data_IF_307359032164
#
_entry.id   IF_307359032164
#
_cell.length_a   1.000
_cell.length_b   1.000
_cell.length_c   1.000
_cell.angle_alpha   90.00
_cell.angle_beta   90.00
_cell.angle_gamma   90.00
#
_symmetry.space_group_name_H-M   'P 1'
#
loop_
_entity.id
_entity.type
_entity.pdbx_description
1 polymer ?
#
# COMPACT_ATOMS: atom_id res chain seq x y z
N UNK A 1 -8.24 7.12 -27.34
CA UNK A 1 -9.31 6.66 -26.19
C UNK A 1 -9.87 7.63 -25.41
N UNK A 2 -11.34 6.80 -25.39
CA UNK A 2 -12.69 7.86 -25.60
C UNK A 2 -12.76 8.01 -23.31
N UNK A 3 -12.61 9.41 -23.18
CA UNK A 3 -12.83 9.37 -21.41
C UNK A 3 -14.09 9.34 -21.13
N UNK A 4 -15.57 9.06 -22.04
CA UNK A 4 -16.64 8.29 -21.50
C UNK A 4 -16.15 7.28 -21.12
N UNK A 5 -16.13 6.04 -21.94
CA UNK A 5 -15.76 4.72 -21.15
C UNK A 5 -14.98 4.50 -19.90
N UNK A 6 -14.00 5.49 -19.66
CA UNK A 6 -13.11 5.48 -18.67
C UNK A 6 -14.49 5.74 -17.13
N UNK A 7 -15.02 6.88 -17.22
CA UNK A 7 -15.87 7.40 -16.41
C UNK A 7 -17.31 6.09 -16.39
N UNK A 8 -17.64 5.45 -17.27
CA UNK A 8 -18.73 4.54 -17.00
C UNK A 8 -18.02 3.04 -16.28
N UNK A 9 -17.27 2.71 -16.93
CA UNK A 9 -16.78 1.78 -15.90
C UNK A 9 -15.94 2.07 -14.58
N UNK A 10 -15.68 2.85 -14.21
CA UNK A 10 -15.35 3.27 -13.04
C UNK A 10 -16.69 3.73 -11.80
N UNK A 11 -17.31 4.46 -12.12
CA UNK A 11 -18.61 5.18 -11.78
C UNK A 11 -19.61 3.77 -11.55
N UNK A 12 -19.81 3.25 -12.88
CA UNK A 12 -21.57 2.42 -12.59
C UNK A 12 -20.74 1.07 -12.56
N UNK A 13 -19.99 0.62 -13.03
CA UNK A 13 -19.74 -0.49 -13.26
C UNK A 13 -18.70 -0.97 -11.40
N UNK A 14 -17.89 -0.33 -11.19
CA UNK A 14 -16.82 -0.44 -10.10
C UNK A 14 -18.17 -1.10 -8.86
N UNK A 15 -18.94 0.18 -8.69
CA UNK A 15 -19.99 -0.23 -7.17
C UNK A 15 -20.86 -1.48 -7.33
N UNK A 16 -21.23 -1.60 -8.72
CA UNK A 16 -21.90 -2.94 -9.11
C UNK A 16 -20.98 -4.31 -8.88
N UNK A 17 -19.90 -4.75 -8.77
CA UNK A 17 -18.96 -5.23 -8.57
C UNK A 17 -18.13 -5.44 -6.85
N UNK A 18 -18.44 -4.14 -6.05
CA UNK A 18 -18.20 -4.49 -4.89
C UNK A 18 -19.54 -4.73 -3.88
N UNK A 19 -20.58 -4.51 -4.51
CA UNK A 19 -21.83 -4.60 -3.99
C UNK A 19 -22.28 -6.34 -4.07
N UNK A 20 -21.64 -7.07 -4.97
CA UNK A 20 -21.94 -8.51 -5.52
C UNK A 20 -20.69 -9.07 -4.55
N UNK A 21 -19.72 -8.41 -4.12
CA UNK A 21 -18.48 -9.06 -3.35
C UNK A 21 -18.78 -9.23 -2.02
N UNK A 22 -19.10 -8.31 -1.43
CA UNK A 22 -19.70 -8.14 -0.07
C UNK A 22 -20.64 -9.32 -0.07
N UNK A 23 -21.53 -9.35 -0.76
CA UNK A 23 -22.50 -10.66 -0.60
C UNK A 23 -22.27 -11.89 -0.57
N UNK A 24 -21.18 -12.31 -1.28
CA UNK A 24 -20.53 -13.45 -1.28
C UNK A 24 -19.23 -13.75 0.06
N UNK A 25 -18.95 -12.22 0.00
CA UNK A 25 -18.21 -12.95 1.52
C UNK A 25 -19.03 -13.30 3.12
N UNK A 26 -20.30 -12.26 2.81
CA UNK A 26 -21.08 -12.67 3.46
C UNK A 26 -21.44 -13.93 3.69
N UNK A 27 -22.30 -14.28 2.21
CA UNK A 27 -22.55 -15.58 2.39
C UNK A 27 -21.80 -16.81 3.03
N UNK A 28 -20.28 -16.48 2.77
CA UNK A 28 -18.99 -17.46 3.23
C UNK A 28 -19.04 -17.17 4.19
N UNK A 29 -19.05 -15.81 5.38
CA UNK A 29 -18.87 -15.98 6.65
C UNK A 29 -19.84 -16.67 7.62
N UNK A 30 -21.05 -16.59 6.91
CA UNK A 30 -22.22 -17.37 7.55
C UNK A 30 -22.42 -19.06 7.09
N UNK A 31 -21.89 -19.48 5.67
CA UNK A 31 -21.57 -20.79 5.63
C UNK A 31 -19.97 -21.38 6.50
N UNK A 32 -19.07 -19.95 6.79
CA UNK A 32 -17.98 -21.12 8.22
C UNK A 32 -18.19 -20.70 8.94
N UNK A 33 -19.48 -20.13 9.77
CA UNK A 33 -20.54 -20.38 11.00
C UNK A 33 -21.17 -21.81 11.07
N UNK A 34 -21.58 -21.92 10.17
CA UNK A 34 -22.90 -23.08 9.73
C UNK A 34 -21.82 -24.00 9.64
N UNK A 35 -20.74 -24.45 9.06
CA UNK A 35 -19.73 -25.28 9.37
C UNK A 35 -19.15 -25.68 10.97
N UNK A 36 -18.55 -24.65 11.41
CA UNK A 36 -17.79 -24.88 12.36
C UNK A 36 -18.54 -25.79 13.78
N UNK A 37 -19.81 -25.61 13.80
CA UNK A 37 -20.23 -27.01 14.66
C UNK A 37 -20.23 -28.54 14.57
N UNK A 38 -20.17 -28.46 13.07
CA UNK A 38 -19.90 -29.81 12.57
C UNK A 38 -18.33 -30.70 13.07
N UNK A 39 -17.00 -29.76 13.29
CA UNK A 39 -15.65 -30.31 13.39
C UNK A 39 -15.30 -30.17 14.93
N UNK A 40 -16.54 -29.49 15.54
CA UNK A 40 -16.15 -29.93 17.23
C UNK A 40 -15.92 -31.23 17.36
N UNK A 41 -16.04 -32.35 16.93
CA UNK A 41 -16.57 -33.88 17.08
C UNK A 41 -15.30 -34.59 16.85
N UNK A 42 -14.58 -33.82 15.98
CA UNK A 42 -13.31 -35.01 15.43
C UNK A 42 -11.65 -34.03 16.14
N UNK A 43 -10.94 -34.36 16.50
CA UNK A 43 -9.37 -33.65 16.49
C UNK A 43 -9.15 -32.90 17.78
N UNK A 44 -9.27 -33.37 19.04
CA UNK A 44 -8.48 -33.47 19.86
C UNK A 44 -7.24 -33.16 19.36
N UNK A 45 -6.38 -32.76 19.48
CA UNK A 45 -4.27 -31.99 19.71
C UNK A 45 -4.18 -30.83 19.58
N UNK A 46 -3.37 -30.29 20.18
CA UNK A 46 -3.07 -29.58 21.30
C UNK A 46 -3.15 -27.74 20.98
N UNK A 47 -3.42 -26.78 21.55
CA UNK A 47 -3.54 -25.61 21.36
C UNK A 47 -1.88 -25.11 21.49
N UNK A 48 -1.14 -24.18 20.84
CA UNK A 48 -0.31 -23.81 20.87
C UNK A 48 0.25 -22.88 19.45
N UNK A 49 -0.54 -22.36 18.60
CA UNK A 49 -0.85 -21.40 17.38
C UNK A 49 -1.43 -20.62 17.08
N UNK A 50 -2.43 -20.16 18.29
CA UNK A 50 -3.86 -19.30 17.95
C UNK A 50 -3.73 -18.65 18.68
N UNK A 51 -2.71 -17.73 19.10
CA UNK A 51 -2.68 -16.11 19.72
C UNK A 51 -1.26 -15.21 18.62
N UNK A 52 -1.46 -15.81 17.65
CA UNK A 52 -0.40 -14.97 16.80
C UNK A 52 -1.44 -14.65 15.22
N UNK A 53 -3.07 -14.87 15.63
CA UNK A 53 -3.93 -15.18 14.40
C UNK A 53 -4.99 -14.27 14.24
N UNK A 54 -4.41 -12.69 14.55
CA UNK A 54 -5.33 -12.09 14.20
C UNK A 54 -3.58 -10.38 14.02
N UNK A 55 -2.43 -10.52 13.85
CA UNK A 55 -1.47 -10.00 13.00
C UNK A 55 -2.06 -9.52 11.34
N UNK A 56 -3.03 -8.91 11.64
CA UNK A 56 -3.30 -8.55 9.85
C UNK A 56 -2.45 -8.52 9.05
N UNK A 57 -2.20 -9.71 8.47
CA UNK A 57 -0.66 -9.57 7.34
C UNK A 57 -1.32 -9.35 6.27
N UNK A 58 -0.74 -8.26 5.51
CA UNK A 58 -0.65 -7.57 4.28
C UNK A 58 0.60 -7.71 3.52
N UNK A 59 0.77 -7.88 1.80
CA UNK A 59 1.35 -7.87 0.88
C UNK A 59 1.82 -6.87 0.69
N UNK A 60 3.82 -6.70 1.00
CA UNK A 60 4.32 -5.87 0.43
C UNK A 60 3.99 -5.47 -0.98
N UNK A 61 4.24 -3.98 -1.69
CA UNK A 61 3.35 -3.94 -3.14
C UNK A 61 4.64 -3.76 -3.70
N UNK A 62 5.70 -4.33 -3.35
CA UNK A 62 7.43 -3.99 -4.06
C UNK A 62 7.67 -5.77 -4.07
N UNK A 63 7.58 -6.46 -3.12
CA UNK A 63 8.27 -8.41 -3.26
C UNK A 63 7.15 -8.88 -2.70
N UNK A 64 5.74 -8.80 -2.73
CA UNK A 64 4.49 -9.49 -2.14
C UNK A 64 5.15 -10.45 -0.63
N UNK A 65 5.86 -9.85 0.04
CA UNK A 65 6.54 -10.58 0.97
C UNK A 65 5.09 -9.96 2.09
N UNK A 66 4.65 -11.54 2.97
CA UNK A 66 3.69 -11.19 4.00
C UNK A 66 4.13 -10.45 5.21
N UNK A 67 3.87 -9.14 5.25
CA UNK A 67 4.47 -8.38 6.29
C UNK A 67 3.21 -8.31 7.32
N UNK A 68 2.96 -7.24 8.28
CA UNK A 68 2.20 -7.26 9.17
C UNK A 68 2.35 -5.67 8.95
N UNK A 69 0.28 -5.04 9.04
CA UNK A 69 -0.09 -3.92 8.51
C UNK A 69 0.63 -2.69 9.20
N UNK A 70 0.88 -2.94 10.65
CA UNK A 70 1.68 -2.25 11.14
C UNK A 70 2.86 -1.56 10.25
N UNK A 71 3.82 -2.59 9.83
CA UNK A 71 5.18 -2.14 9.24
C UNK A 71 4.44 -1.58 7.94
N UNK A 72 3.82 -2.00 7.36
CA UNK A 72 3.04 -1.53 5.97
C UNK A 72 2.69 -0.14 6.02
N UNK A 73 1.51 -0.19 6.88
CA UNK A 73 1.59 1.57 7.16
C UNK A 73 2.32 2.73 7.32
N UNK A 74 3.24 2.23 8.06
CA UNK A 74 4.89 2.79 8.74
C UNK A 74 5.55 3.19 7.25
N UNK A 75 5.49 2.54 6.40
CA UNK A 75 6.62 2.44 5.19
C UNK A 75 5.90 3.01 4.09
N UNK A 76 4.62 3.35 4.03
CA UNK A 76 4.33 3.69 2.63
C UNK A 76 3.77 2.39 1.89
N UNK A 77 3.26 1.29 1.99
CA UNK A 77 3.01 0.34 1.42
C UNK A 77 4.32 -0.70 0.94
N UNK A 78 5.48 -0.67 2.01
CA UNK A 78 6.58 -0.93 1.25
C UNK A 78 6.69 -2.34 3.03
N UNK A 79 7.61 -3.34 2.32
CA UNK A 79 8.47 -4.02 3.69
C UNK A 79 9.68 -2.84 4.16
N UNK A 80 10.39 -3.33 5.51
CA UNK A 80 11.43 -2.84 5.71
C UNK A 80 12.13 -2.93 4.69
N UNK A 81 12.56 -3.90 4.22
CA UNK A 81 14.07 -4.25 3.52
C UNK A 81 13.52 -3.65 2.02
N UNK A 82 12.53 -3.19 1.83
CA UNK A 82 12.04 -2.45 0.35
C UNK A 82 11.74 -0.92 0.82
N UNK A 83 11.62 -0.68 1.98
CA UNK A 83 11.61 1.10 2.60
C UNK A 83 13.01 1.58 2.20
N UNK A 84 14.07 0.66 3.49
CA UNK A 84 15.58 0.46 3.81
C UNK A 84 16.35 0.99 2.19
N UNK A 85 15.46 0.29 1.12
CA UNK A 85 16.23 1.08 0.07
C UNK A 85 16.08 2.50 -0.76
N UNK A 86 17.16 3.36 -0.71
CA UNK A 86 16.76 4.54 -0.60
C UNK A 86 16.28 5.23 -2.66
N UNK A 87 16.55 4.31 -3.31
CA UNK A 87 15.76 4.61 -4.43
C UNK A 87 14.66 3.69 -4.55
N UNK A 88 13.74 3.62 -4.08
CA UNK A 88 12.26 3.30 -3.97
C UNK A 88 11.79 5.01 -3.34
N UNK A 89 12.14 5.43 -2.53
CA UNK A 89 11.71 7.13 -2.37
C UNK A 89 12.34 8.27 -3.68
N UNK A 90 13.46 7.62 -4.37
CA UNK A 90 13.66 8.69 -5.64
C UNK A 90 12.02 8.57 -6.78
N UNK A 91 10.99 9.23 -6.29
CA UNK A 91 10.09 9.07 -7.53
C UNK A 91 10.44 10.50 -8.40
N UNK A 92 9.89 10.41 -9.58
CA UNK A 92 10.79 11.90 -10.37
C UNK A 92 10.29 13.09 -10.14
N UNK A 93 9.41 13.17 -8.72
CA UNK A 93 9.23 14.19 -8.24
C UNK A 93 10.08 14.78 -7.31
N UNK A 94 10.60 14.03 -6.82
CA UNK A 94 11.66 14.51 -5.70
C UNK A 94 12.89 14.34 -6.19
N UNK A 95 13.64 14.03 -7.56
CA UNK A 95 14.18 14.10 -8.50
C UNK A 95 14.48 15.29 -8.62
N UNK A 96 13.37 16.28 -9.45
CA UNK A 96 13.02 17.19 -9.76
C UNK A 96 13.29 18.42 -9.13
N UNK A 97 12.54 18.25 -7.92
CA UNK A 97 12.82 19.24 -7.07
C UNK A 97 14.10 19.19 -6.08
N UNK A 98 14.93 18.09 -5.68
CA UNK A 98 16.53 18.66 -5.33
C UNK A 98 17.18 18.99 -7.21
N UNK A 99 16.70 18.54 -8.21
CA UNK A 99 17.80 19.72 -9.05
C UNK A 99 17.16 21.05 -8.99
N UNK A 100 16.30 21.01 -8.93
CA UNK A 100 15.59 22.31 -8.67
C UNK A 100 16.32 23.40 -7.89
N UNK A 101 16.30 22.80 -6.39
CA UNK A 101 17.37 22.86 -5.19
C UNK A 101 18.96 23.28 -5.28
N UNK A 102 19.81 22.42 -6.20
CA UNK A 102 21.07 22.28 -7.13
C UNK A 102 20.83 23.56 -7.87
N UNK A 103 20.36 23.71 -8.75
CA UNK A 103 20.08 24.69 -9.82
C UNK A 103 20.00 26.10 -9.11
N UNK A 104 18.80 26.01 -8.19
CA UNK A 104 19.10 27.54 -7.05
C UNK A 104 20.19 27.59 -6.84
N UNK A 105 21.30 26.80 -5.67
CA UNK A 105 22.15 26.76 -5.12
C UNK A 105 23.29 27.58 -6.01
N UNK A 106 23.38 27.04 -7.09
CA UNK A 106 24.38 26.79 -7.82
C UNK A 106 24.52 28.63 -8.78
N UNK A 107 23.26 29.03 -8.71
CA UNK A 107 22.92 30.24 -9.37
C UNK A 107 23.09 31.22 -8.27
N UNK A 108 23.12 31.08 -6.69
CA UNK A 108 23.26 31.91 -5.68
C UNK A 108 24.54 32.24 -5.55
N UNK A 109 25.18 30.93 -5.06
CA UNK A 109 27.10 30.48 -5.44
C UNK A 109 27.08 31.77 -6.16
N UNK A 110 26.92 31.99 -7.66
CA UNK A 110 27.41 32.44 -8.57
C UNK A 110 27.00 33.90 -8.53
N UNK A 111 26.09 34.42 -7.96
CA UNK A 111 25.97 35.81 -8.03
C UNK A 111 26.33 35.95 -7.06
N UNK A 112 26.54 35.38 -5.64
CA UNK A 112 27.43 35.69 -4.50
C UNK A 112 28.61 36.01 -5.30
N UNK A 113 29.35 35.15 -5.75
CA UNK A 113 30.64 35.27 -6.17
C UNK A 113 30.91 36.46 -7.16
N UNK A 114 30.17 36.79 -7.93
CA UNK A 114 30.11 37.90 -9.02
C UNK A 114 29.64 39.22 -7.85
N UNK A 115 29.21 39.67 -6.56
CA UNK A 115 28.37 40.77 -6.28
C UNK A 115 27.24 41.01 -6.63
N UNK A 116 26.68 40.27 -7.50
CA UNK A 116 25.04 40.65 -8.27
C UNK A 116 24.04 40.52 -7.16
N UNK A 117 23.62 41.21 -7.14
CA UNK A 117 21.97 41.58 -6.44
C UNK A 117 21.33 40.56 -6.63
N UNK A 118 20.79 40.06 -4.73
CA UNK A 118 19.36 38.47 -4.83
C UNK A 118 18.31 39.47 -5.28
N UNK A 119 17.89 39.38 -5.94
CA UNK A 119 16.36 39.64 -5.75
C UNK A 119 15.75 39.22 -5.25
#
# INVERSE_FOLDING_TARGET
>A
MNPLLFLYLNFIRGPQLDAQRRKKEEEERLAKEAAEPALAAAATVPKKKLEAATAELTSCKKCEGRVSVNEVDENFGLCNVCASNPMALLTPFVIFQLGGIVVALVVLVYRYLHNLPLV
#
